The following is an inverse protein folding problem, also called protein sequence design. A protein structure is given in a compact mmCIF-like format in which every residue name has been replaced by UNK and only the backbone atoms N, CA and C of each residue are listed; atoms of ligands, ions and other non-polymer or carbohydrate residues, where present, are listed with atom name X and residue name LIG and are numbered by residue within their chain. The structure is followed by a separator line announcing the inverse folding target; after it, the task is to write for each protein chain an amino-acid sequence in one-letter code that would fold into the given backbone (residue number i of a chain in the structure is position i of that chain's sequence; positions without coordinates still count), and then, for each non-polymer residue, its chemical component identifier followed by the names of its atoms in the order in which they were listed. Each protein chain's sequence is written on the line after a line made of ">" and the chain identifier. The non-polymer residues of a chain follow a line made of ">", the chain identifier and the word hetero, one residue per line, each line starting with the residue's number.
data_IF_670169160172
#
_entry.id   IF_670169160172
#
_cell.length_a   1.000
_cell.length_b   1.000
_cell.length_c   1.000
_cell.angle_alpha   90.00
_cell.angle_beta   90.00
_cell.angle_gamma   90.00
#
_symmetry.space_group_name_H-M   'P 1'
#
loop_
_entity.id
_entity.type
_entity.pdbx_description
1 polymer ?
#
# COMPACT_ATOMS: atom_id res chain seq x y z
N UNK A 1 -33.74 12.86 7.66
CA UNK A 1 -33.97 11.93 6.88
C UNK A 1 -33.75 10.59 7.08
N UNK A 2 -34.33 10.01 8.51
CA UNK A 2 -33.62 8.82 8.69
C UNK A 2 -34.86 8.28 8.72
N UNK A 3 -35.24 6.24 8.67
CA UNK A 3 -35.89 5.47 8.71
C UNK A 3 -35.85 4.66 9.52
N UNK A 4 -37.04 4.03 9.72
CA UNK A 4 -37.38 2.62 10.85
C UNK A 4 -36.24 1.32 10.34
N UNK A 5 -36.40 0.92 8.98
CA UNK A 5 -35.71 -0.10 8.73
C UNK A 5 -34.36 -0.01 7.72
N UNK A 6 -33.64 1.76 8.04
CA UNK A 6 -32.76 1.73 6.82
C UNK A 6 -33.15 3.17 7.17
N UNK A 7 -31.56 4.04 6.89
CA UNK A 7 -31.52 4.96 7.17
C UNK A 7 -31.91 5.86 5.05
N UNK A 8 -32.27 7.41 5.28
CA UNK A 8 -33.06 7.90 4.30
C UNK A 8 -31.29 8.32 3.47
N UNK A 9 -31.77 8.83 2.18
CA UNK A 9 -30.39 9.50 1.51
C UNK A 9 -30.67 11.31 1.75
N UNK A 10 -30.07 11.80 1.57
CA UNK A 10 -29.83 13.32 1.61
C UNK A 10 -28.52 14.09 0.49
N UNK A 11 -28.71 14.19 -0.57
CA UNK A 11 -28.23 14.77 -1.60
C UNK A 11 -28.36 16.58 -1.79
N UNK A 12 -26.87 16.86 -1.16
CA UNK A 12 -27.10 18.74 -1.32
C UNK A 12 -26.30 19.20 -1.64
N UNK A 13 -26.11 19.68 -3.06
CA UNK A 13 -25.47 20.48 -3.80
C UNK A 13 -25.05 19.90 -4.96
N UNK A 14 -25.46 18.74 -4.86
CA UNK A 14 -25.06 17.38 -6.05
C UNK A 14 -25.22 15.70 -5.46
N UNK A 15 -24.71 14.79 -6.21
CA UNK A 15 -25.00 13.49 -6.05
C UNK A 15 -22.96 13.11 -6.05
N UNK A 16 -23.07 11.50 -5.69
CA UNK A 16 -21.76 11.15 -5.46
C UNK A 16 -20.98 11.69 -6.66
N UNK A 17 -19.74 12.48 -6.44
CA UNK A 17 -18.62 12.69 -7.01
C UNK A 17 -19.08 13.64 -8.08
N UNK A 18 -20.21 14.51 -7.91
CA UNK A 18 -20.55 15.59 -9.10
C UNK A 18 -20.81 14.81 -10.46
N UNK A 19 -21.13 13.18 -10.53
CA UNK A 19 -20.60 12.64 -12.11
C UNK A 19 -22.68 12.02 -12.19
N UNK A 20 -23.17 12.76 -11.33
CA UNK A 20 -25.06 12.09 -11.95
C UNK A 20 -25.32 13.85 -12.47
N UNK A 21 -25.47 13.53 -13.90
CA UNK A 21 -25.60 15.07 -15.01
C UNK A 21 -27.54 14.78 -14.83
N UNK A 22 -27.52 13.69 -14.16
CA UNK A 22 -29.30 13.98 -13.92
C UNK A 22 -29.53 15.37 -12.76
N UNK A 23 -28.64 15.47 -11.87
CA UNK A 23 -28.78 16.18 -10.67
C UNK A 23 -27.71 16.90 -11.02
N UNK A 24 -27.78 18.36 -10.86
CA UNK A 24 -27.29 19.94 -11.42
C UNK A 24 -26.42 20.02 -10.26
N UNK A 25 -24.89 20.06 -10.16
CA UNK A 25 -24.27 20.65 -9.18
C UNK A 25 -24.12 22.09 -8.66
N UNK A 26 -24.35 22.35 -7.61
CA UNK A 26 -24.05 23.34 -7.22
C UNK A 26 -23.15 24.25 -7.39
N UNK A 27 -22.44 25.28 -7.71
CA UNK A 27 -21.13 25.57 -7.59
C UNK A 27 -20.38 25.76 -6.39
N UNK A 28 -20.98 26.25 -5.17
CA UNK A 28 -20.98 26.53 -3.97
C UNK A 28 -21.86 26.01 -3.16
N UNK A 29 -20.84 25.33 -1.89
CA UNK A 29 -22.12 24.56 -0.52
C UNK A 29 -21.44 25.38 0.55
N UNK A 30 -22.26 25.19 1.55
CA UNK A 30 -22.13 26.30 2.70
C UNK A 30 -22.83 25.12 3.78
N UNK A 31 -22.46 24.40 4.60
CA UNK A 31 -23.32 23.58 5.64
C UNK A 31 -22.48 24.64 6.78
N UNK A 32 -23.80 25.06 7.59
CA UNK A 32 -23.33 25.97 8.90
C UNK A 32 -22.88 25.02 10.35
N UNK A 33 -22.26 25.79 11.48
CA UNK A 33 -21.70 25.10 11.82
C UNK A 33 -23.25 24.48 13.17
N UNK A 34 -24.11 24.79 13.22
CA UNK A 34 -25.77 24.54 14.02
C UNK A 34 -26.61 23.89 13.07
N UNK A 35 -25.99 23.41 11.79
CA UNK A 35 -26.74 22.88 11.01
C UNK A 35 -26.91 20.84 11.40
N UNK A 36 -27.60 20.24 10.88
CA UNK A 36 -27.68 18.72 11.16
C UNK A 36 -28.52 18.27 10.04
N UNK A 37 -27.58 17.16 9.91
CA UNK A 37 -28.06 16.47 8.67
C UNK A 37 -28.51 14.67 9.07
N UNK A 38 -29.12 14.21 9.27
CA UNK A 38 -29.24 13.06 9.67
C UNK A 38 -30.22 11.74 8.94
N UNK A 39 -29.16 10.79 8.61
CA UNK A 39 -29.88 9.91 7.51
C UNK A 39 -29.60 8.15 8.15
N UNK A 40 -30.01 8.27 9.51
CA UNK A 40 -30.05 7.03 10.72
C UNK A 40 -31.01 5.85 10.04
N UNK A 41 -30.95 5.08 10.32
CA UNK A 41 -31.45 3.34 10.62
C UNK A 41 -32.43 3.76 12.17
N UNK A 42 -33.23 3.10 12.44
CA UNK A 42 -33.59 3.87 13.79
C UNK A 42 -33.77 2.78 14.80
N UNK A 43 -34.05 1.57 14.00
CA UNK A 43 -34.40 0.33 15.04
C UNK A 43 -33.08 -0.85 14.57
N UNK A 44 -33.76 -1.17 12.84
CA UNK A 44 -32.84 -2.10 11.97
C UNK A 44 -32.22 -1.64 10.32
N UNK A 45 -31.31 -2.10 10.25
CA UNK A 45 -30.91 -1.54 8.42
C UNK A 45 -29.58 -0.59 8.36
N UNK A 46 -29.15 -0.37 7.66
CA UNK A 46 -27.85 0.17 7.26
C UNK A 46 -27.96 1.57 7.34
N UNK A 47 -27.26 2.50 8.25
CA UNK A 47 -26.86 3.69 7.93
C UNK A 47 -27.22 4.28 6.68
N UNK A 48 -28.10 5.49 6.35
CA UNK A 48 -28.30 5.97 5.42
C UNK A 48 -27.15 7.07 4.21
N UNK A 49 -27.32 7.15 3.46
CA UNK A 49 -26.20 8.13 2.37
C UNK A 49 -26.39 9.80 2.47
N UNK A 50 -25.51 10.02 2.77
CA UNK A 50 -25.57 11.81 2.72
C UNK A 50 -24.51 12.21 1.99
N UNK A 51 -24.27 13.21 0.40
CA UNK A 51 -23.81 13.42 -0.31
C UNK A 51 -23.89 15.32 -0.10
N UNK A 52 -22.81 15.87 0.34
CA UNK A 52 -22.77 17.21 0.14
C UNK A 52 -21.57 17.24 -1.28
N UNK A 53 -21.79 18.25 -2.07
CA UNK A 53 -21.26 18.14 -3.19
C UNK A 53 -20.86 19.89 -3.57
N UNK A 54 -20.19 20.23 -4.38
CA UNK A 54 -19.46 21.75 -4.80
C UNK A 54 -18.61 21.39 -6.14
N UNK A 55 -18.89 22.05 -7.31
CA UNK A 55 -18.13 22.64 -8.50
C UNK A 55 -16.95 22.49 -7.72
N UNK A 56 -17.00 23.71 -7.18
CA UNK A 56 -15.99 24.54 -6.85
C UNK A 56 -15.75 24.51 -5.22
N UNK A 57 -16.26 24.82 -4.41
CA UNK A 57 -16.19 25.42 -2.63
C UNK A 57 -17.36 24.63 -2.31
N UNK A 58 -16.75 23.52 -1.09
CA UNK A 58 -17.20 23.02 -0.15
C UNK A 58 -16.89 23.74 0.96
N UNK A 59 -17.64 24.39 1.91
CA UNK A 59 -17.46 24.99 3.54
C UNK A 59 -18.54 23.71 4.64
N UNK A 60 -18.32 23.01 5.11
CA UNK A 60 -18.66 22.30 6.14
C UNK A 60 -18.55 22.56 7.48
N UNK A 61 -19.03 22.93 7.87
CA UNK A 61 -18.50 22.80 9.80
C UNK A 61 -20.10 22.11 10.41
N UNK A 62 -21.29 21.76 9.97
CA UNK A 62 -22.31 21.08 11.13
C UNK A 62 -22.07 19.73 11.01
N UNK A 63 -22.99 19.08 11.51
CA UNK A 63 -23.07 17.48 11.94
C UNK A 63 -23.68 16.28 10.80
N UNK A 64 -23.04 15.75 10.91
CA UNK A 64 -23.82 13.91 10.03
C UNK A 64 -23.94 12.99 10.57
N UNK A 65 -25.06 12.86 10.68
CA UNK A 65 -25.60 11.03 11.38
C UNK A 65 -25.75 10.25 10.74
N UNK A 66 -25.36 9.15 9.95
CA UNK A 66 -25.76 8.20 9.22
C UNK A 66 -25.29 6.45 9.74
N UNK A 67 -25.99 6.42 11.43
CA UNK A 67 -25.56 5.34 12.46
C UNK A 67 -26.50 4.47 11.58
N UNK A 68 -25.84 3.08 11.82
CA UNK A 68 -26.42 1.51 11.58
C UNK A 68 -27.62 1.28 12.93
N UNK A 69 -28.44 0.62 12.57
CA UNK A 69 -29.53 0.31 13.53
C UNK A 69 -29.85 0.00 14.46
N UNK A 70 -30.12 0.26 15.55
CA UNK A 70 -29.96 -0.21 17.12
C UNK A 70 -30.15 -1.98 17.22
N UNK A 71 -30.63 -2.18 16.27
CA UNK A 71 -30.62 -4.09 16.40
C UNK A 71 -30.02 -4.89 15.47
N UNK A 72 -28.88 -4.14 14.47
CA UNK A 72 -28.34 -4.76 13.20
C UNK A 72 -28.61 -3.87 12.10
N UNK A 73 -27.65 -4.06 11.51
CA UNK A 73 -27.19 -3.25 9.98
C UNK A 73 -26.17 -2.45 9.96
N UNK A 74 -25.30 -2.05 9.11
CA UNK A 74 -23.91 -0.97 8.99
C UNK A 74 -23.91 0.25 9.09
N UNK A 75 -22.98 1.23 9.37
CA UNK A 75 -23.27 2.43 9.40
C UNK A 75 -23.09 2.96 7.94
N UNK A 76 -23.17 4.00 7.78
CA UNK A 76 -23.70 4.27 6.55
C UNK A 76 -22.81 5.12 5.76
N UNK A 77 -22.96 5.52 4.16
CA UNK A 77 -22.18 6.60 3.56
C UNK A 77 -21.97 7.57 3.27
N UNK A 78 -21.14 8.56 3.77
CA UNK A 78 -21.14 10.33 3.28
C UNK A 78 -19.80 10.30 2.47
N UNK A 79 -20.06 11.22 1.87
CA UNK A 79 -19.31 12.11 1.42
C UNK A 79 -19.43 13.54 1.33
N UNK A 80 -18.07 14.48 1.79
CA UNK A 80 -18.28 15.54 1.95
C UNK A 80 -17.25 16.13 0.94
N UNK A 81 -17.58 16.56 -0.32
CA UNK A 81 -16.34 16.75 -1.01
C UNK A 81 -16.78 18.50 -1.85
N UNK A 82 -15.69 18.64 -2.41
CA UNK A 82 -15.73 20.24 -3.15
C UNK A 82 -14.37 20.09 -4.26
N UNK A 83 -14.71 20.05 -5.50
CA UNK A 83 -14.27 19.93 -6.51
C UNK A 83 -12.71 20.52 -6.24
N UNK A 84 -13.17 21.85 -5.75
CA UNK A 84 -11.46 22.75 -5.91
C UNK A 84 -10.69 23.00 -5.14
N UNK A 85 -11.81 23.20 -3.75
CA UNK A 85 -11.97 23.82 -2.64
C UNK A 85 -12.80 22.54 -2.00
N UNK A 86 -12.16 21.91 -0.37
CA UNK A 86 -12.60 21.91 0.49
C UNK A 86 -12.11 22.64 1.81
N UNK A 87 -12.70 22.89 2.60
CA UNK A 87 -12.86 23.11 4.13
C UNK A 87 -13.81 22.63 5.02
N UNK A 88 -13.15 21.10 5.57
CA UNK A 88 -14.28 20.32 6.49
C UNK A 88 -13.72 21.27 8.09
N UNK A 89 -14.59 20.93 8.64
CA UNK A 89 -14.23 21.14 10.08
C UNK A 89 -15.53 20.83 11.16
N UNK A 90 -16.57 20.15 10.33
CA UNK A 90 -17.96 19.93 10.99
C UNK A 90 -17.34 18.47 11.62
N UNK A 91 -18.39 17.20 11.83
CA UNK A 91 -18.36 15.70 12.56
C UNK A 91 -19.50 15.12 11.75
N UNK A 92 -18.59 13.65 11.77
CA UNK A 92 -20.08 12.61 11.22
C UNK A 92 -19.59 11.50 12.09
N UNK A 93 -20.93 10.98 12.38
CA UNK A 93 -21.06 9.64 13.13
C UNK A 93 -21.90 8.67 12.23
N UNK A 94 -21.05 7.68 11.60
CA UNK A 94 -20.94 6.61 11.04
C UNK A 94 -21.09 5.60 11.52
N UNK A 95 -21.17 5.53 12.77
CA UNK A 95 -20.81 4.24 13.79
C UNK A 95 -21.95 3.26 13.37
N UNK A 96 -21.69 1.79 13.61
CA UNK A 96 -22.61 0.51 14.00
C UNK A 96 -22.42 0.09 15.22
N UNK A 97 -23.21 -0.78 15.74
CA UNK A 97 -22.95 -1.12 16.88
C UNK A 97 -22.71 -3.01 16.50
N UNK A 98 -23.44 -3.59 15.90
CA UNK A 98 -23.37 -4.67 15.56
C UNK A 98 -22.82 -4.99 13.29
N UNK A 99 -22.80 -3.83 12.92
CA UNK A 99 -22.36 -4.32 11.75
C UNK A 99 -20.71 -3.15 11.77
N UNK A 100 -20.48 -3.23 10.00
CA UNK A 100 -19.67 -2.43 9.89
C UNK A 100 -19.79 -1.14 10.03
N UNK A 101 -18.21 -0.47 10.30
CA UNK A 101 -18.54 1.12 10.59
C UNK A 101 -18.07 1.85 8.83
N UNK A 102 -19.33 2.85 9.33
CA UNK A 102 -19.79 3.45 7.93
C UNK A 102 -18.64 4.68 7.33
N UNK A 103 -18.64 4.89 6.20
CA UNK A 103 -17.28 5.51 5.54
C UNK A 103 -17.75 7.21 4.96
N UNK A 104 -16.74 7.88 5.67
CA UNK A 104 -16.56 9.30 5.20
C UNK A 104 -15.69 9.57 4.43
N UNK A 105 -16.09 10.08 2.68
CA UNK A 105 -15.42 10.28 1.86
C UNK A 105 -14.86 11.64 1.89
N UNK A 106 -13.68 12.01 1.92
CA UNK A 106 -13.25 13.61 1.19
C UNK A 106 -12.95 13.44 0.19
N UNK A 107 -13.41 14.37 -0.98
CA UNK A 107 -12.65 14.28 -2.53
C UNK A 107 -12.33 15.39 -2.29
N UNK A 108 -11.23 16.06 -1.89
CA UNK A 108 -10.13 17.08 -2.84
C UNK A 108 -10.08 16.66 -4.37
N UNK A 109 -9.38 18.45 -4.67
CA UNK A 109 -8.24 18.68 -5.80
C UNK A 109 -6.68 18.41 -4.72
N UNK A 110 -6.91 18.12 -3.77
CA UNK A 110 -5.32 18.69 -3.13
C UNK A 110 -5.85 18.42 -1.10
N UNK A 111 -4.94 17.89 -0.27
CA UNK A 111 -5.25 18.15 0.76
C UNK A 111 -4.26 18.80 1.85
N UNK A 112 -4.62 19.13 2.37
CA UNK A 112 -3.69 19.46 3.90
C UNK A 112 -4.70 19.35 5.26
N UNK A 113 -4.16 18.39 6.12
CA UNK A 113 -4.78 17.92 7.37
C UNK A 113 -3.85 18.47 8.40
N UNK A 114 -4.35 19.78 8.78
CA UNK A 114 -3.69 20.62 9.93
C UNK A 114 -4.70 21.08 11.17
N UNK A 115 -4.74 22.18 11.75
CA UNK A 115 -5.07 22.30 12.85
C UNK A 115 -5.85 24.18 12.93
N UNK A 116 -7.45 23.68 13.49
CA UNK A 116 -7.81 24.95 12.88
C UNK A 116 -7.50 26.19 12.93
N UNK A 117 -6.77 26.66 12.13
CA UNK A 117 -6.93 28.40 12.30
C UNK A 117 -8.37 28.80 11.61
N UNK A 118 -9.07 29.21 12.57
CA UNK A 118 -10.09 29.86 11.74
C UNK A 118 -9.38 31.13 11.44
N UNK A 119 -10.17 31.45 9.59
CA UNK A 119 -9.40 32.81 9.50
C UNK A 119 -10.31 33.80 10.56
N UNK A 120 -9.40 34.97 11.10
CA UNK A 120 -10.05 35.63 11.76
C UNK A 120 -11.49 36.33 11.43
N UNK A 121 -12.01 37.06 11.90
CA UNK A 121 -13.54 37.42 12.19
C UNK A 121 -13.92 38.75 11.16
N UNK A 122 -12.49 38.88 10.61
CA UNK A 122 -12.60 40.07 9.40
C UNK A 122 -12.37 38.95 8.15
N UNK A 123 -12.27 37.62 7.81
CA UNK A 123 -11.88 37.33 6.34
C UNK A 123 -13.26 36.89 5.48
N UNK A 124 -14.67 37.13 5.98
CA UNK A 124 -15.52 37.33 5.33
C UNK A 124 -15.88 38.22 4.26
N UNK A 125 -15.10 37.85 3.02
CA UNK A 125 -15.62 37.64 1.37
C UNK A 125 -15.61 36.27 1.70
N UNK A 126 -16.87 35.66 1.60
CA UNK A 126 -16.75 34.21 2.04
C UNK A 126 -16.52 33.29 0.87
N UNK A 127 -16.28 33.72 -0.24
CA UNK A 127 -15.82 32.71 -1.31
C UNK A 127 -14.76 33.76 -2.00
N UNK A 128 -14.46 34.60 -1.65
CA UNK A 128 -13.32 35.36 -2.92
C UNK A 128 -12.10 34.72 -2.60
N UNK A 129 -11.74 34.00 -1.59
CA UNK A 129 -10.08 33.78 -1.19
C UNK A 129 -9.87 32.57 -2.23
N UNK A 130 -9.36 32.92 -3.66
CA UNK A 130 -9.09 32.48 -4.22
C UNK A 130 -7.50 31.74 -3.97
N UNK A 131 -7.00 30.88 -3.62
CA UNK A 131 -5.70 30.48 -3.15
C UNK A 131 -5.28 29.97 -1.86
N UNK A 132 -6.22 30.07 -0.91
CA UNK A 132 -5.69 29.61 0.80
C UNK A 132 -5.98 27.95 0.36
N UNK A 133 -5.16 27.27 1.08
CA UNK A 133 -4.93 25.96 1.11
C UNK A 133 -6.00 25.18 1.77
N UNK A 134 -6.19 23.90 1.05
CA UNK A 134 -7.58 22.97 1.25
C UNK A 134 -7.08 22.88 2.66
N UNK A 135 -8.57 22.82 3.81
CA UNK A 135 -8.39 22.38 4.97
C UNK A 135 -8.92 21.36 5.45
N UNK A 136 -8.10 20.43 6.20
CA UNK A 136 -8.81 19.65 7.14
C UNK A 136 -8.91 19.37 8.25
N UNK A 137 -9.51 19.86 9.32
CA UNK A 137 -8.84 19.64 10.77
C UNK A 137 -8.93 18.28 11.16
N UNK A 138 -7.73 17.96 11.35
CA UNK A 138 -7.45 16.89 12.24
C UNK A 138 -8.33 16.55 13.23
N UNK A 139 -9.00 17.48 14.01
CA UNK A 139 -9.65 17.19 15.00
C UNK A 139 -10.38 16.44 15.00
N UNK A 140 -11.44 16.92 13.75
CA UNK A 140 -12.43 16.21 13.24
C UNK A 140 -12.58 14.67 12.80
N UNK A 141 -11.02 14.77 11.98
CA UNK A 141 -11.15 13.46 11.77
C UNK A 141 -10.66 12.03 13.11
N UNK A 142 -9.99 12.67 14.24
CA UNK A 142 -9.85 12.09 15.52
C UNK A 142 -11.27 11.43 15.82
N UNK A 143 -12.24 12.71 16.08
CA UNK A 143 -13.54 12.58 16.39
C UNK A 143 -14.59 12.07 15.94
N UNK A 144 -14.47 11.72 14.31
CA UNK A 144 -15.15 11.15 13.35
C UNK A 144 -15.66 9.22 13.73
N UNK A 145 -16.53 9.20 14.04
CA UNK A 145 -16.91 7.72 14.25
C UNK A 145 -17.24 6.74 13.15
N UNK A 146 -16.19 6.99 12.05
CA UNK A 146 -16.45 6.40 10.72
C UNK A 146 -14.84 5.98 10.14
N UNK A 147 -15.17 4.79 9.34
CA UNK A 147 -13.68 4.45 8.81
C UNK A 147 -13.97 6.07 7.97
N UNK A 148 -12.34 6.32 7.35
CA UNK A 148 -12.36 8.21 6.78
C UNK A 148 -11.17 7.43 5.53
N UNK A 149 -11.81 8.10 4.25
CA UNK A 149 -11.49 8.21 3.07
C UNK A 149 -10.96 9.42 2.72
N UNK A 150 -9.68 9.71 2.02
CA UNK A 150 -9.45 10.98 1.40
C UNK A 150 -8.87 10.42 -0.01
N UNK A 151 -9.74 11.54 -0.52
CA UNK A 151 -9.23 11.72 -1.95
C UNK A 151 -8.76 12.69 -2.73
N UNK A 152 -7.51 12.40 -2.96
CA UNK A 152 -7.16 13.80 -3.92
C UNK A 152 -6.60 13.60 -5.32
N UNK A 153 -6.94 14.75 -6.04
CA UNK A 153 -6.61 14.68 -7.42
C UNK A 153 -5.37 15.22 -7.70
N UNK A 154 -4.21 15.84 -6.61
CA UNK A 154 -2.76 16.16 -6.52
C UNK A 154 -2.36 15.60 -5.52
N UNK A 155 -2.27 16.22 -4.44
CA UNK A 155 -1.16 15.76 -3.04
C UNK A 155 -2.37 15.62 -1.82
N UNK A 156 -1.70 14.74 -0.88
CA UNK A 156 -2.24 15.05 0.51
C UNK A 156 -0.76 14.97 1.50
N UNK A 157 -1.11 16.08 2.36
CA UNK A 157 -0.38 16.64 3.15
C UNK A 157 -1.00 16.61 4.96
N UNK A 158 0.02 16.22 5.87
CA UNK A 158 -0.46 15.41 7.32
C UNK A 158 0.85 16.36 8.04
N UNK A 159 0.30 17.74 8.52
CA UNK A 159 1.01 18.81 9.13
C UNK A 159 0.10 18.93 10.41
N UNK A 160 -0.63 18.00 10.93
CA UNK A 160 -1.43 17.71 12.11
C UNK A 160 -1.31 15.99 12.96
N UNK A 161 -1.14 15.97 13.44
CA UNK A 161 -1.72 14.52 14.37
C UNK A 161 -2.83 14.26 13.60
N UNK A 162 -3.04 12.80 13.29
CA UNK A 162 -4.01 12.19 13.25
C UNK A 162 -4.46 11.10 14.37
N UNK A 163 -5.53 10.46 14.83
CA UNK A 163 -5.37 9.90 16.15
C UNK A 163 -7.00 9.76 15.90
N UNK A 164 -7.21 8.35 14.89
CA UNK A 164 -8.79 7.59 15.12
C UNK A 164 -8.86 6.64 16.56
N UNK A 165 -9.63 7.32 17.13
CA UNK A 165 -9.45 6.60 18.61
C UNK A 165 -10.51 5.48 18.16
N UNK A 166 -11.63 5.51 17.39
CA UNK A 166 -12.75 4.22 16.84
C UNK A 166 -12.06 3.47 16.87
N UNK A 167 -12.37 2.09 17.80
CA UNK A 167 -11.52 0.69 17.76
C UNK A 167 -12.16 0.46 15.82
N UNK A 168 -11.08 -0.25 15.49
CA UNK A 168 -11.20 -0.96 14.04
C UNK A 168 -11.30 0.15 12.74
N UNK A 169 -11.74 1.08 13.27
CA UNK A 169 -11.77 2.42 12.26
C UNK A 169 -10.72 2.52 11.48
N UNK A 170 -10.37 2.36 9.66
CA UNK A 170 -9.85 2.73 8.73
C UNK A 170 -9.36 3.67 8.47
N UNK A 171 -8.45 4.44 8.07
CA UNK A 171 -7.67 5.15 7.22
C UNK A 171 -7.51 4.87 6.01
N UNK A 172 -7.97 5.65 4.77
CA UNK A 172 -7.41 5.25 3.37
C UNK A 172 -7.17 6.77 3.09
N UNK A 173 -5.55 7.12 2.45
CA UNK A 173 -4.90 8.04 1.90
C UNK A 173 -4.91 7.58 0.22
N UNK A 174 -5.43 8.54 -1.10
CA UNK A 174 -5.35 8.37 -2.16
C UNK A 174 -4.98 9.29 -2.88
N UNK A 175 -3.97 9.83 -3.39
CA UNK A 175 -3.56 10.68 -3.78
C UNK A 175 -2.87 10.62 -5.45
N UNK A 176 -3.31 10.63 -6.24
CA UNK A 176 -2.62 10.72 -8.02
C UNK A 176 -1.73 11.43 -8.17
N UNK A 177 -0.71 12.54 -6.53
CA UNK A 177 0.49 12.64 -6.83
C UNK A 177 1.60 12.51 -5.49
N UNK A 178 1.78 12.86 -4.98
CA UNK A 178 2.56 12.31 -3.49
C UNK A 178 1.49 12.77 -2.46
N UNK A 179 2.15 12.04 -1.04
CA UNK A 179 1.38 11.66 0.43
C UNK A 179 2.85 11.95 0.71
N UNK A 180 2.34 13.13 1.68
CA UNK A 180 3.57 13.60 2.97
C UNK A 180 3.44 13.63 3.93
N UNK A 181 3.57 13.11 5.16
CA UNK A 181 3.45 12.86 6.33
C UNK A 181 4.46 13.88 7.60
N UNK A 182 3.90 14.80 7.77
CA UNK A 182 4.91 15.65 8.68
C UNK A 182 4.77 15.37 10.23
N UNK A 183 3.41 14.68 10.28
CA UNK A 183 3.30 14.41 11.34
C UNK A 183 2.57 12.63 11.95
N UNK A 184 2.46 12.43 13.28
CA UNK A 184 1.96 10.75 13.24
C UNK A 184 0.76 10.39 13.23
N UNK A 185 1.10 9.26 12.32
CA UNK A 185 -0.93 8.35 11.99
C UNK A 185 -1.12 7.52 13.10
N UNK A 186 -1.82 7.91 13.52
CA UNK A 186 -2.46 6.23 14.74
C UNK A 186 -3.97 5.96 14.34
N UNK A 187 -4.61 4.57 14.13
CA UNK A 187 -5.24 4.12 14.24
C UNK A 187 -5.33 3.54 15.89
N UNK A 188 -6.73 2.67 16.11
CA UNK A 188 -6.97 1.69 17.44
C UNK A 188 -6.91 0.67 16.52
N UNK A 189 -6.34 -0.39 16.44
CA UNK A 189 -6.48 -1.11 15.40
C UNK A 189 -7.58 -1.07 13.93
N UNK A 190 -7.30 -0.04 13.51
CA UNK A 190 -8.00 -0.10 12.05
C UNK A 190 -6.89 0.12 11.26
N UNK A 191 -7.11 -0.50 10.59
CA UNK A 191 -5.91 -0.64 8.80
C UNK A 191 -5.89 1.34 8.31
N UNK A 192 -4.61 1.43 7.93
CA UNK A 192 -4.17 2.34 7.15
C UNK A 192 -3.36 2.13 5.96
N UNK A 193 -4.05 2.91 5.05
CA UNK A 193 -4.03 2.14 3.52
C UNK A 193 -3.38 3.90 2.83
N UNK A 194 -2.23 3.79 2.08
CA UNK A 194 -1.96 4.62 1.57
C UNK A 194 -1.21 4.66 0.14
N UNK A 195 -2.35 5.54 -0.55
CA UNK A 195 -2.26 5.14 -2.31
C UNK A 195 -1.14 6.54 -2.79
N UNK A 196 -0.04 6.34 -3.22
CA UNK A 196 0.45 7.74 -4.19
C UNK A 196 0.88 7.24 -5.36
N UNK A 197 0.44 7.81 -6.20
CA UNK A 197 0.93 7.61 -7.45
C UNK A 197 2.63 7.88 -8.17
N UNK A 198 2.58 9.05 -7.06
CA UNK A 198 4.08 9.46 -7.22
C UNK A 198 5.02 8.57 -5.92
N UNK A 199 4.83 9.65 -5.11
CA UNK A 199 5.77 9.29 -3.60
C UNK A 199 4.86 9.55 -2.44
N UNK A 200 5.81 8.67 -1.75
CA UNK A 200 4.87 8.48 -0.22
C UNK A 200 6.19 9.12 0.75
N UNK A 201 6.02 10.16 1.62
CA UNK A 201 7.28 10.78 1.94
C UNK A 201 6.79 10.62 3.67
N UNK A 202 7.67 10.23 4.57
CA UNK A 202 7.04 10.14 6.44
C UNK A 202 8.22 10.08 7.22
N UNK A 203 8.14 11.89 7.75
CA UNK A 203 8.94 12.09 8.59
C UNK A 203 8.72 11.16 9.81
N UNK A 204 7.45 10.97 10.43
CA UNK A 204 7.15 10.43 11.72
C UNK A 204 6.50 9.22 11.79
N UNK A 205 5.64 8.44 12.44
CA UNK A 205 5.54 7.16 12.78
C UNK A 205 3.96 7.09 12.25
N UNK A 206 3.98 5.73 11.78
CA UNK A 206 2.51 5.35 11.43
C UNK A 206 2.41 3.85 12.21
N UNK A 207 1.03 4.43 12.61
CA UNK A 207 1.13 2.87 13.76
C UNK A 207 -0.58 2.52 13.72
N UNK A 208 -0.81 1.27 13.01
CA UNK A 208 -2.10 0.39 12.46
C UNK A 208 -2.39 -0.35 13.83
N UNK A 209 -1.31 -0.63 14.68
CA UNK A 209 -1.47 -1.00 16.07
C UNK A 209 -1.33 -2.53 15.58
N UNK A 210 -2.28 -3.88 16.08
CA UNK A 210 -2.42 -4.90 15.19
C UNK A 210 -3.45 -5.10 14.21
N UNK A 211 -3.54 -3.88 13.51
CA UNK A 211 -3.87 -4.29 11.96
C UNK A 211 -3.12 -3.88 10.41
N UNK A 212 -3.16 -3.75 10.10
CA UNK A 212 -2.07 -4.20 8.63
C UNK A 212 -1.97 -2.64 7.93
N UNK A 213 -1.18 -2.00 7.56
CA UNK A 213 -0.96 -0.99 7.15
C UNK A 213 -0.39 -1.91 5.42
N UNK A 214 -0.69 -0.78 4.56
CA UNK A 214 -0.79 -1.09 3.33
C UNK A 214 -0.33 -0.30 2.92
N UNK A 215 1.22 0.23 1.88
CA UNK A 215 1.48 1.28 1.27
C UNK A 215 1.67 0.81 -0.05
N UNK A 216 1.04 1.41 -0.98
CA UNK A 216 0.80 1.25 -3.15
C UNK A 216 0.95 2.33 -3.68
N UNK A 217 1.49 1.80 -4.88
CA UNK A 217 1.17 2.80 -6.02
C UNK A 217 0.55 2.32 -7.19
N UNK A 218 -0.46 3.18 -8.12
CA UNK A 218 -0.84 3.13 -8.88
C UNK A 218 -0.15 2.98 -10.20
N UNK A 219 -0.06 1.95 -10.71
CA UNK A 219 1.04 1.74 -11.78
C UNK A 219 2.56 2.01 -12.11
N UNK A 220 2.78 2.45 -10.84
CA UNK A 220 4.02 2.97 -10.36
C UNK A 220 5.31 1.96 -9.45
N UNK A 221 5.84 2.29 -9.72
CA UNK A 221 7.43 1.61 -9.55
C UNK A 221 7.88 2.11 -8.15
N UNK A 222 7.64 0.55 -7.39
CA UNK A 222 8.39 1.24 -5.78
C UNK A 222 9.64 0.84 -5.89
N UNK A 223 10.26 1.52 -5.34
CA UNK A 223 11.78 1.00 -4.44
C UNK A 223 11.75 0.91 -3.20
N UNK A 224 12.16 0.11 -2.39
CA UNK A 224 13.06 -0.45 -0.85
C UNK A 224 14.03 0.01 -0.65
N UNK A 225 14.04 -0.34 0.65
CA UNK A 225 15.42 0.36 1.48
C UNK A 225 16.37 1.21 0.55
N UNK A 226 17.92 1.23 0.25
CA UNK A 226 18.22 1.69 -0.44
C UNK A 226 18.21 1.75 -2.11
N UNK A 227 17.29 1.03 -2.71
CA UNK A 227 16.87 0.59 -4.29
C UNK A 227 17.18 2.16 -5.00
N UNK A 228 17.11 2.38 -5.92
CA UNK A 228 16.88 3.21 -6.56
C UNK A 228 16.53 2.97 -8.47
N UNK A 229 15.48 1.47 -7.83
CA UNK A 229 15.10 0.44 -9.23
C UNK A 229 16.08 0.69 -10.43
N UNK A 230 17.05 0.46 -10.02
CA UNK A 230 18.31 0.56 -11.41
C UNK A 230 17.97 1.64 -12.15
N UNK A 231 17.80 2.84 -11.84
CA UNK A 231 17.61 3.97 -12.69
C UNK A 231 16.12 4.87 -11.70
N UNK A 232 15.27 4.90 -12.06
CA UNK A 232 14.58 5.64 -11.48
C UNK A 232 13.25 5.15 -10.66
N UNK A 233 13.03 4.88 -9.45
CA UNK A 233 11.67 4.60 -9.11
C UNK A 233 11.25 5.99 -9.12
N UNK A 234 9.51 5.47 -9.43
CA UNK A 234 7.96 6.60 -9.26
C UNK A 234 8.03 6.75 -7.72
N UNK A 235 8.02 6.27 -7.05
CA UNK A 235 7.79 5.69 -5.59
C UNK A 235 9.26 5.09 -4.90
N UNK A 236 9.55 6.07 -3.41
CA UNK A 236 11.02 5.32 -2.70
C UNK A 236 10.05 5.32 -1.15
N UNK A 237 10.49 4.11 -0.66
CA UNK A 237 10.23 3.79 0.62
C UNK A 237 11.77 3.41 1.43
N UNK A 238 12.05 4.52 1.46
CA UNK A 238 13.35 4.45 2.64
C UNK A 238 13.17 3.52 3.51
N UNK A 239 14.46 2.87 4.06
CA UNK A 239 15.01 2.54 5.70
C UNK A 239 14.41 3.23 6.31
N UNK A 240 14.64 4.39 6.50
CA UNK A 240 13.93 5.60 7.65
C UNK A 240 12.50 5.97 7.92
N UNK A 241 11.92 5.67 6.32
CA UNK A 241 10.60 5.53 6.47
C UNK A 241 9.92 3.82 6.76
N UNK A 242 10.28 2.99 6.54
CA UNK A 242 10.48 1.29 6.77
C UNK A 242 10.36 1.02 8.30
N UNK A 243 11.24 1.75 8.97
CA UNK A 243 11.37 1.59 10.57
C UNK A 243 10.11 2.86 11.31
N UNK A 244 9.73 3.64 10.70
CA UNK A 244 8.54 4.17 11.00
C UNK A 244 7.16 3.68 11.42
N UNK A 245 6.88 2.39 10.25
CA UNK A 245 5.39 1.89 10.36
C UNK A 245 5.54 0.75 11.67
N UNK A 246 4.66 0.95 12.22
CA UNK A 246 4.45 0.05 13.33
C UNK A 246 3.07 -0.52 12.95
N UNK A 247 2.90 -1.86 12.77
CA UNK A 247 1.66 -2.93 12.32
C UNK A 247 1.62 -4.46 12.89
N UNK A 248 0.98 -4.76 12.53
CA UNK A 248 0.72 -6.25 12.44
C UNK A 248 0.91 -7.22 11.55
N UNK A 249 0.66 -6.39 10.00
CA UNK A 249 1.20 -6.85 8.47
C UNK A 249 1.65 -5.36 8.31
N UNK A 250 2.56 -5.57 7.33
CA UNK A 250 3.15 -4.54 6.49
C UNK A 250 2.84 -5.48 4.79
N UNK A 251 1.87 -4.34 4.49
CA UNK A 251 1.87 -4.52 2.88
C UNK A 251 2.58 -3.40 2.01
N UNK A 252 3.33 -3.81 0.85
CA UNK A 252 3.96 -2.85 0.14
C UNK A 252 3.08 -3.21 -1.31
N UNK A 253 2.63 -2.37 -2.17
CA UNK A 253 1.89 -2.39 -3.46
C UNK A 253 0.44 -3.20 -3.21
N UNK A 254 -0.06 -3.66 -4.22
CA UNK A 254 -1.38 -3.89 -4.64
C UNK A 254 -1.03 -4.20 -6.18
N UNK A 255 -2.75 -4.75 -6.63
CA UNK A 255 -2.92 -5.15 -8.08
C UNK A 255 -2.51 -4.00 -9.33
N UNK A 256 -2.47 -2.99 -8.59
CA UNK A 256 -2.68 -1.76 -9.22
C UNK A 256 -1.13 -1.61 -9.83
N UNK A 257 0.34 -1.96 -8.58
CA UNK A 257 1.50 -1.23 -8.37
C UNK A 257 1.91 -2.13 -9.46
N UNK A 258 3.14 -1.01 -9.98
CA UNK A 258 4.43 -0.92 -11.24
C UNK A 258 5.07 -2.64 -10.95
N UNK A 259 6.28 -2.44 -11.06
CA UNK A 259 7.79 -3.21 -10.25
C UNK A 259 8.31 -2.73 -8.67
N UNK A 260 8.61 -3.68 -8.14
CA UNK A 260 8.68 -3.69 -7.19
C UNK A 260 10.43 -4.33 -6.45
N UNK A 261 11.28 -2.80 -6.72
CA UNK A 261 12.46 -3.22 -6.21
C UNK A 261 13.05 -3.48 -4.87
N UNK A 262 13.94 -4.10 -4.39
CA UNK A 262 14.19 -3.92 -2.99
C UNK A 262 16.16 -3.98 -2.94
N UNK A 263 16.47 -3.04 -2.18
CA UNK A 263 18.06 -3.30 -2.13
C UNK A 263 18.13 -2.76 -0.09
N UNK A 264 18.90 -3.33 -0.02
CA UNK A 264 19.90 -3.41 1.84
C UNK A 264 18.78 -2.88 2.61
N UNK A 265 17.61 -3.50 2.84
CA UNK A 265 16.62 -3.69 4.03
C UNK A 265 17.09 -4.07 4.95
N UNK A 266 17.45 -3.50 5.94
CA UNK A 266 17.63 -3.99 7.91
C UNK A 266 16.97 -4.57 8.28
N UNK A 267 17.40 -5.62 9.17
CA UNK A 267 16.50 -5.92 10.64
C UNK A 267 15.62 -5.14 11.34
N UNK A 268 16.20 -4.01 11.23
CA UNK A 268 15.53 -2.85 12.43
C UNK A 268 14.41 -2.06 11.24
N UNK A 269 14.66 -2.26 9.71
CA UNK A 269 13.89 -0.95 8.88
C UNK A 269 12.30 -1.76 9.30
N UNK A 270 12.31 -2.94 9.56
CA UNK A 270 10.88 -3.37 9.71
C UNK A 270 10.90 -4.11 10.96
N UNK A 271 11.79 -4.12 11.98
CA UNK A 271 11.63 -4.39 13.49
C UNK A 271 9.97 -4.12 14.13
N UNK A 272 9.30 -3.41 13.90
CA UNK A 272 8.11 -2.98 14.38
C UNK A 272 7.14 -3.65 13.86
N UNK A 273 7.36 -4.08 12.62
CA UNK A 273 6.48 -5.07 11.49
C UNK A 273 6.48 -6.22 12.43
N UNK A 274 5.05 -6.34 13.49
CA UNK A 274 5.36 -8.30 14.54
C UNK A 274 4.97 -9.24 13.61
N UNK A 275 4.30 -9.29 12.41
CA UNK A 275 3.90 -10.32 11.59
C UNK A 275 4.69 -10.24 9.97
N UNK A 276 3.97 -10.35 9.17
CA UNK A 276 4.12 -10.92 7.91
C UNK A 276 4.53 -9.49 6.93
N UNK A 277 5.65 -9.16 6.79
CA UNK A 277 6.11 -8.45 5.04
C UNK A 277 5.51 -8.75 3.78
N UNK A 278 4.54 -8.25 3.13
CA UNK A 278 4.02 -9.20 1.87
C UNK A 278 4.04 -7.36 0.61
N UNK A 279 5.05 -8.63 -0.28
CA UNK A 279 5.05 -7.37 -1.47
C UNK A 279 4.26 -8.11 -2.76
N UNK A 280 3.06 -6.90 -3.00
CA UNK A 280 2.32 -7.41 -4.46
C UNK A 280 2.67 -6.52 -5.21
N UNK A 281 2.00 -6.69 -6.32
CA UNK A 281 2.08 -6.46 -7.52
C UNK A 281 1.99 -6.60 -8.86
N UNK A 282 1.39 -6.20 -9.59
CA UNK A 282 1.21 -6.19 -11.26
C UNK A 282 2.43 -6.63 -12.16
N UNK A 283 3.18 -7.09 -11.96
CA UNK A 283 4.20 -7.05 -12.36
C UNK A 283 5.77 -7.78 -12.07
N UNK A 284 6.80 -6.99 -11.88
CA UNK A 284 8.18 -8.11 -11.52
C UNK A 284 8.15 -7.61 -9.96
N UNK A 285 9.22 -8.46 -9.03
CA UNK A 285 9.78 -8.15 -7.99
C UNK A 285 11.06 -8.46 -8.50
N UNK A 286 12.25 -7.65 -8.16
CA UNK A 286 13.74 -7.36 -7.89
C UNK A 286 14.02 -7.49 -6.62
N UNK A 287 14.96 -8.41 -6.49
CA UNK A 287 16.08 -8.38 -5.16
C UNK A 287 17.00 -7.98 -5.39
N UNK A 288 17.73 -6.52 -5.56
CA UNK A 288 19.03 -6.55 -6.32
C UNK A 288 19.84 -5.23 -5.11
N UNK A 289 20.84 -5.36 -5.68
CA UNK A 289 22.44 -4.60 -4.59
C UNK A 289 22.53 -5.22 -3.68
N UNK A 290 22.28 -5.03 -2.26
CA UNK A 290 22.89 -5.16 -1.04
C UNK A 290 21.61 -6.50 -0.63
N UNK A 291 22.30 -7.38 0.37
CA UNK A 291 21.78 -8.31 0.48
C UNK A 291 20.27 -7.67 1.74
N UNK A 292 19.25 -7.91 1.85
CA UNK A 292 17.66 -7.98 2.57
C UNK A 292 16.75 -8.83 3.23
N UNK A 293 16.81 -7.82 4.97
CA UNK A 293 16.28 -8.86 6.20
C UNK A 293 15.05 -8.92 6.31
N UNK A 294 13.86 -9.28 6.77
CA UNK A 294 12.26 -9.50 7.08
C UNK A 294 12.77 -10.55 8.13
N UNK A 295 11.16 -10.31 8.82
CA UNK A 295 10.86 -11.17 10.10
C UNK A 295 10.24 -12.12 9.12
N UNK A 296 9.41 -11.88 8.05
CA UNK A 296 8.63 -12.84 7.60
C UNK A 296 8.38 -12.62 5.87
N UNK A 297 8.58 -12.97 5.12
CA UNK A 297 8.60 -12.37 4.15
C UNK A 297 7.75 -13.17 3.04
N UNK A 298 6.75 -12.72 2.37
CA UNK A 298 5.73 -12.96 1.44
C UNK A 298 5.73 -12.18 -0.01
N UNK A 299 6.05 -12.76 -1.15
CA UNK A 299 5.96 -12.13 -2.39
C UNK A 299 4.95 -12.34 -3.70
N UNK A 300 4.10 -11.48 -3.79
CA UNK A 300 2.87 -12.19 -5.05
C UNK A 300 2.91 -11.27 -6.28
N UNK A 301 3.78 -11.56 -6.96
CA UNK A 301 4.12 -11.25 -8.46
C UNK A 301 2.96 -11.53 -9.21
N UNK A 302 2.53 -11.02 -10.52
CA UNK A 302 1.59 -10.94 -10.89
C UNK A 302 2.58 -11.76 -12.31
N UNK A 303 4.12 -11.22 -12.52
CA UNK A 303 4.82 -11.96 -13.60
C UNK A 303 5.83 -12.17 -12.62
N UNK A 304 7.84 -11.83 -12.74
CA UNK A 304 8.41 -12.11 -12.39
C UNK A 304 9.39 -12.11 -11.03
N UNK A 305 9.57 -12.91 -10.08
CA UNK A 305 10.36 -12.69 -9.30
C UNK A 305 12.00 -12.99 -9.28
N UNK A 306 12.64 -12.23 -9.08
CA UNK A 306 14.36 -12.25 -9.42
C UNK A 306 15.02 -11.90 -8.43
N UNK A 307 15.74 -12.81 -7.39
CA UNK A 307 16.54 -12.27 -6.32
C UNK A 307 18.02 -12.48 -6.76
N UNK A 308 18.19 -11.70 -6.89
CA UNK A 308 19.81 -10.99 -7.56
C UNK A 308 20.88 -11.21 -6.49
N UNK A 309 20.17 -10.65 -5.45
CA UNK A 309 21.02 -10.60 -4.10
C UNK A 309 20.52 -11.57 -3.14
N UNK A 310 21.32 -11.67 -2.40
CA UNK A 310 20.79 -12.55 -1.24
C UNK A 310 19.43 -12.16 -0.07
N UNK A 311 19.10 -12.67 0.37
CA UNK A 311 17.28 -12.31 1.28
C UNK A 311 17.32 -13.04 2.32
N UNK A 312 17.09 -12.89 3.47
CA UNK A 312 17.02 -13.42 4.83
C UNK A 312 16.16 -13.26 5.09
N UNK A 313 14.84 -14.74 6.05
CA UNK A 313 14.22 -14.35 7.02
C UNK A 313 14.19 -14.86 8.11
N UNK A 314 14.22 -13.92 9.18
CA UNK A 314 15.03 -14.26 10.50
C UNK A 314 14.39 -14.75 11.44
N UNK A 315 12.71 -14.80 11.29
CA UNK A 315 11.91 -15.35 12.36
C UNK A 315 10.86 -16.57 12.19
N UNK A 316 10.17 -16.32 10.43
CA UNK A 316 9.31 -16.93 9.74
C UNK A 316 9.60 -17.61 8.76
N UNK A 317 8.41 -17.67 7.40
CA UNK A 317 8.95 -18.33 6.65
C UNK A 317 9.19 -17.01 5.11
N UNK A 318 9.51 -17.84 4.85
CA UNK A 318 9.77 -16.89 2.93
C UNK A 318 8.49 -17.55 2.16
N UNK A 319 7.68 -16.95 1.61
CA UNK A 319 6.79 -17.54 0.52
C UNK A 319 6.97 -16.57 -0.93
N UNK A 320 6.94 -17.03 -1.73
CA UNK A 320 6.96 -16.70 -2.85
C UNK A 320 6.08 -17.19 -4.26
N UNK A 321 5.21 -16.43 -4.96
CA UNK A 321 4.59 -16.78 -6.09
C UNK A 321 4.40 -15.82 -7.23
N UNK A 322 5.36 -16.61 -8.08
CA UNK A 322 5.37 -15.78 -9.37
C UNK A 322 4.18 -16.38 -10.47
N UNK A 323 3.56 -15.54 -11.40
CA UNK A 323 2.06 -15.87 -11.80
C UNK A 323 1.25 -16.15 -10.71
N UNK A 324 0.91 -14.84 -10.23
CA UNK A 324 -0.32 -14.62 -8.96
C UNK A 324 -1.89 -14.20 -10.05
N UNK A 325 -1.88 -13.84 -11.10
CA UNK A 325 -2.60 -13.90 -12.18
C UNK A 325 -3.54 -14.82 -12.67
N UNK A 326 -2.31 -16.47 -12.49
CA UNK A 326 -2.78 -17.58 -12.86
C UNK A 326 -2.69 -17.47 -14.82
N UNK A 327 -1.81 -16.62 -15.51
CA UNK A 327 -1.86 -16.12 -17.25
C UNK A 327 -1.28 -17.15 -17.51
N UNK A 328 -0.23 -18.20 -17.24
CA UNK A 328 0.71 -19.17 -17.21
C UNK A 328 1.96 -18.44 -17.63
N UNK A 329 2.35 -17.02 -16.90
CA UNK A 329 3.56 -16.55 -17.49
C UNK A 329 3.72 -15.85 -15.89
N UNK A 330 5.00 -17.29 -15.16
CA UNK A 330 5.59 -16.17 -14.28
C UNK A 330 7.33 -16.75 -13.81
N UNK A 331 8.29 -16.11 -13.74
CA UNK A 331 9.44 -17.10 -13.20
C UNK A 331 9.99 -16.70 -11.97
N UNK A 332 10.36 -17.80 -11.12
CA UNK A 332 11.38 -17.21 -9.84
C UNK A 332 12.97 -17.55 -10.57
N UNK A 333 13.55 -17.01 -10.09
CA UNK A 333 15.00 -16.88 -10.65
C UNK A 333 15.68 -16.48 -9.07
N UNK A 334 16.63 -17.50 -8.73
CA UNK A 334 17.33 -17.33 -7.59
C UNK A 334 18.68 -17.43 -8.35
N UNK A 335 19.63 -16.15 -8.37
CA UNK A 335 21.57 -16.10 -9.26
C UNK A 335 21.73 -17.07 -8.53
N UNK A 336 22.91 -17.29 -9.49
CA UNK A 336 24.08 -18.35 -8.94
C UNK A 336 25.02 -17.22 -8.32
N UNK A 337 25.53 -18.17 -6.77
CA UNK A 337 25.71 -17.57 -5.68
C UNK A 337 25.37 -16.42 -4.94
N UNK A 338 24.18 -16.53 -5.11
CA UNK A 338 23.01 -15.95 -4.35
C UNK A 338 22.58 -17.28 -3.31
N UNK A 339 22.05 -16.85 -1.84
CA UNK A 339 21.62 -17.23 -1.50
C UNK A 339 19.81 -17.11 -0.44
N UNK A 340 18.85 -17.96 -0.68
CA UNK A 340 17.86 -17.54 0.07
C UNK A 340 17.78 -18.25 1.42
N UNK A 341 17.82 -17.65 2.59
CA UNK A 341 18.24 -18.31 3.90
C UNK A 341 16.72 -17.68 4.46
N UNK A 342 15.75 -19.07 5.48
CA UNK A 342 15.08 -18.78 6.03
C UNK A 342 15.16 -19.23 7.20
N UNK A 343 14.64 -18.32 8.45
CA UNK A 343 14.33 -19.39 10.17
C UNK A 343 13.26 -20.22 10.02
N UNK A 344 12.26 -20.27 8.83
CA UNK A 344 11.13 -21.45 8.53
C UNK A 344 11.03 -21.51 6.96
N UNK A 345 9.54 -22.14 6.78
CA UNK A 345 9.50 -22.93 5.25
C UNK A 345 10.17 -21.78 4.62
N UNK A 346 10.59 -22.55 3.33
CA UNK A 346 10.84 -21.70 2.05
C UNK A 346 9.63 -22.45 0.91
N UNK A 347 8.73 -21.82 0.65
CA UNK A 347 7.41 -21.85 -0.41
C UNK A 347 7.90 -21.29 -1.48
N UNK A 348 7.77 -21.76 -2.85
CA UNK A 348 8.01 -20.86 -4.16
C UNK A 348 6.78 -21.69 -4.88
N UNK A 349 6.27 -20.65 -5.28
CA UNK A 349 5.47 -21.24 -6.59
C UNK A 349 5.45 -20.64 -7.95
N UNK A 350 5.71 -21.08 -9.05
CA UNK A 350 5.82 -20.31 -10.08
C UNK A 350 5.57 -21.64 -11.37
N UNK A 351 5.65 -20.89 -12.69
CA UNK A 351 5.29 -21.47 -13.97
C UNK A 351 6.93 -22.12 -14.20
N UNK A 352 7.65 -21.69 -14.17
CA UNK A 352 9.58 -22.14 -13.92
C UNK A 352 10.24 -21.29 -12.48
N UNK A 353 11.04 -22.42 -12.05
CA UNK A 353 11.47 -21.82 -11.06
C UNK A 353 13.32 -21.79 -11.84
N UNK A 354 13.85 -21.21 -11.64
CA UNK A 354 15.35 -20.91 -12.12
C UNK A 354 16.30 -21.38 -10.79
N UNK A 355 17.05 -22.03 -10.21
CA UNK A 355 17.41 -22.02 -8.86
C UNK A 355 18.91 -22.74 -9.41
N UNK A 356 19.74 -21.40 -9.71
CA UNK A 356 20.82 -21.08 -9.65
C UNK A 356 21.69 -20.77 -8.10
N UNK A 357 20.99 -20.06 -7.73
CA UNK A 357 22.06 -20.13 -5.97
C UNK A 357 21.64 -21.13 -5.30
N UNK A 358 21.42 -20.81 -3.67
CA UNK A 358 21.69 -22.05 -2.62
C UNK A 358 20.21 -21.49 -1.76
N UNK A 359 19.15 -22.37 -1.92
CA UNK A 359 18.14 -21.97 -0.36
C UNK A 359 18.54 -22.82 0.65
N UNK A 360 18.88 -22.26 1.87
CA UNK A 360 19.03 -22.44 3.42
C UNK A 360 18.21 -22.16 4.03
N UNK A 361 16.39 -23.41 4.23
CA UNK A 361 15.89 -23.03 4.81
C UNK A 361 15.98 -24.09 6.32
N UNK A 362 15.46 -23.40 7.81
CA UNK A 362 15.45 -24.26 9.00
C UNK A 362 14.20 -25.47 8.85
N UNK A 363 13.51 -24.81 8.23
CA UNK A 363 12.16 -25.37 7.85
C UNK A 363 12.03 -26.61 6.28
N UNK A 364 10.86 -26.86 6.09
CA UNK A 364 11.15 -27.42 4.51
C UNK A 364 10.74 -26.29 3.23
N UNK A 365 11.31 -27.52 2.62
CA UNK A 365 11.34 -26.33 1.15
C UNK A 365 10.39 -27.03 -0.04
N UNK A 366 9.44 -26.21 -0.11
CA UNK A 366 8.33 -26.79 -1.04
C UNK A 366 8.65 -25.96 -2.67
N UNK A 367 8.71 -26.61 -3.48
CA UNK A 367 8.77 -26.03 -5.12
C UNK A 367 7.48 -26.10 -6.04
N UNK A 368 6.95 -25.24 -6.42
CA UNK A 368 5.90 -25.65 -7.60
C UNK A 368 6.27 -25.08 -8.79
N UNK A 369 6.39 -26.17 -9.62
CA UNK A 369 7.10 -25.36 -10.61
C UNK A 369 7.90 -25.93 -11.94
N UNK A 370 8.04 -26.13 -13.12
CA UNK A 370 9.29 -26.10 -14.02
C UNK A 370 10.42 -26.20 -13.32
N UNK A 371 11.61 -26.53 -12.56
CA UNK A 371 12.57 -26.87 -11.82
C UNK A 371 13.91 -26.82 -12.73
N UNK A 372 14.74 -25.52 -13.00
CA UNK A 372 16.01 -25.50 -13.70
C UNK A 372 17.14 -25.17 -13.15
N UNK A 373 18.05 -26.02 -12.47
CA UNK A 373 19.02 -26.08 -11.80
C UNK A 373 20.66 -25.64 -11.89
N UNK A 374 20.38 -25.62 -13.81
CA UNK A 374 22.05 -25.17 -15.06
C UNK A 374 21.53 -24.29 -15.21
N UNK A 375 22.52 -23.66 -15.04
CA UNK A 375 22.87 -22.24 -16.01
C UNK A 375 23.56 -22.43 -17.18
N UNK A 376 22.79 -22.33 -18.22
CA UNK A 376 22.85 -22.76 -19.40
C UNK A 376 23.96 -21.44 -20.16
N UNK A 377 23.67 -20.42 -19.58
CA UNK A 377 24.09 -18.99 -19.93
C UNK A 377 26.06 -18.62 -19.73
N UNK A 378 26.58 -20.04 -19.06
CA UNK A 378 28.44 -19.71 -18.72
C UNK A 378 29.05 -20.95 -19.16
N UNK A 379 28.40 -21.44 -20.44
CA UNK A 379 28.91 -22.24 -21.41
C UNK A 379 30.19 -21.95 -22.44
N UNK A 380 30.81 -20.65 -22.03
CA UNK A 380 31.63 -20.15 -22.61
C UNK A 380 33.39 -20.57 -22.75
N UNK A 381 33.30 -21.43 -22.76
CA UNK A 381 33.78 -22.59 -23.18
C UNK A 381 35.54 -22.80 -22.15
N UNK A 382 35.43 -23.32 -20.84
CA UNK A 382 36.83 -23.59 -21.00
C UNK A 382 37.34 -24.46 -21.22
N UNK A 383 38.36 -23.81 -22.29
CA UNK A 383 39.06 -24.40 -23.24
C UNK A 383 39.66 -25.64 -22.22
N UNK A 384 39.95 -26.93 -22.46
CA UNK A 384 40.39 -28.12 -21.72
C UNK A 384 41.58 -27.57 -21.43
N UNK A 385 41.83 -27.64 -20.30
CA UNK A 385 43.19 -27.58 -19.49
C UNK A 385 44.18 -28.20 -20.39
N UNK A 386 45.42 -27.61 -21.21
CA UNK A 386 46.41 -28.18 -21.33
C UNK A 386 47.09 -29.45 -21.06
N UNK A 387 46.30 -29.63 -19.77
CA UNK A 387 46.97 -30.98 -18.80
C UNK A 387 46.42 -32.11 -19.35
N UNK A 388 45.10 -32.30 -19.88
CA UNK A 388 44.67 -33.54 -20.09
C UNK A 388 44.91 -33.64 -21.42
N UNK A 389 45.32 -33.11 -22.32
CA UNK A 389 45.51 -33.22 -23.58
C UNK A 389 46.85 -34.46 -23.68
N UNK A 390 47.78 -34.29 -22.64
CA UNK A 390 48.68 -35.18 -22.33
C UNK A 390 49.08 -36.69 -22.59
N UNK A 391 47.81 -36.76 -21.63
CA UNK A 391 47.48 -37.99 -21.35
C UNK A 391 46.89 -39.65 -22.22
N UNK A 392 46.71 -38.46 -22.80
CA UNK A 392 46.11 -39.53 -24.45
C UNK A 392 47.24 -39.42 -25.33
N UNK A 393 48.33 -38.81 -25.81
CA UNK A 393 49.10 -38.69 -26.30
C UNK A 393 49.96 -39.54 -26.54
N UNK A 394 50.69 -40.36 -25.12
CA UNK A 394 51.83 -40.74 -25.14
C UNK A 394 51.16 -42.79 -25.12
N UNK A 395 50.30 -42.54 -24.97
CA UNK A 395 49.55 -44.32 -24.73
C UNK A 395 49.25 -44.67 -26.40
N UNK A 396 49.93 -43.88 -28.02
CA UNK A 396 49.93 -44.47 -29.05
C UNK A 396 51.19 -44.41 -29.56
N UNK A 397 52.01 -44.19 -28.91
CA UNK A 397 53.90 -43.90 -29.30
C UNK A 397 54.53 -45.12 -29.35
N UNK A 398 54.03 -46.24 -28.18
CA UNK A 398 54.10 -46.97 -27.66
C UNK A 398 55.10 -48.76 -28.22
N UNK A 399 54.40 -48.86 -29.60
CA UNK A 399 54.24 -50.00 -30.02
C UNK A 399 54.54 -49.92 -31.59
N UNK A 400 55.93 -49.78 -31.49
CA UNK A 400 56.86 -49.90 -33.07
C UNK A 400 58.26 -49.85 -32.65
N UNK A 401 58.97 -50.95 -31.80
CA UNK A 401 60.38 -51.21 -32.31
C UNK A 401 60.61 -52.80 -31.31
N UNK A 402 60.29 -53.72 -32.52
CA UNK A 402 61.88 -55.07 -32.11
C UNK A 402 61.94 -55.35 -33.11
N UNK A 403 63.47 -54.98 -33.18
CA UNK A 403 64.53 -55.37 -33.98
C UNK A 403 65.43 -57.26 -33.96
N UNK A 404 65.32 -58.12 -35.19
CA UNK A 404 65.99 -59.05 -34.96
C UNK A 404 65.35 -60.54 -35.32
N UNK A 405 66.03 -61.43 -35.93
CA UNK A 405 65.18 -62.50 -36.73
C UNK A 405 64.35 -62.55 -38.17
#
# INVERSE_FOLDING_TARGET
>A
MSGDTGGGEALIGGDYQGKNSMIKNAWRTYIDKDATINADASNSGDGGKVIVWADDTSKFYGHISSVGGALGGDGGFTEVSGKNFLDFQGTADLSSRYGEIGTLLLDPDNVEVKSSGLAGVGGVDEFADTGATRKINANTLNNAAANVTIQANNNITVDQKINLTTSGATLTFQAKNNITLNQSITTNDGAIKLIANNDFISTKAIDSGTATTIIASDAGTIGLGDSTCKGSCDMTISSTELSKITAANLKIGDASTGKIYTDNVSESDTSNVSGTVTLTNSSDIIFHGQKSFFSTLTLTADRNISIETSVETTVGNFTATADADSDDEGKFTLDTGKTLTSAGNVTIDAVQIERFGSIDATGSTTLTGELVTTDSGNTKKKKPDQAEASLFTNALMGIAKNPGC
#
